data_IF_088494437154
#
_entry.id   IF_088494437154
#
_cell.length_a   1.000
_cell.length_b   1.000
_cell.length_c   1.000
_cell.angle_alpha   90.00
_cell.angle_beta   90.00
_cell.angle_gamma   90.00
#
_symmetry.space_group_name_H-M   'P 1'
#
loop_
_entity.id
_entity.type
_entity.pdbx_description
1 polymer ?
#
# COMPACT_ATOMS: atom_id res chain seq x y z
N UNK A 1 11.41 -30.12 -33.03
CA UNK A 1 9.93 -30.17 -33.33
C UNK A 1 9.14 -31.46 -32.93
N UNK A 2 8.91 -31.18 -31.93
CA UNK A 2 8.48 -32.47 -30.80
C UNK A 2 6.87 -33.02 -30.84
N UNK A 3 6.22 -33.74 -31.25
CA UNK A 3 4.60 -34.07 -31.63
C UNK A 3 3.89 -33.74 -30.40
N UNK A 4 2.76 -33.20 -30.72
CA UNK A 4 1.73 -33.23 -29.59
C UNK A 4 0.63 -34.09 -29.77
N UNK A 5 0.54 -34.88 -29.40
CA UNK A 5 -0.44 -36.22 -29.35
C UNK A 5 -1.53 -35.71 -28.15
N UNK A 6 -2.82 -35.89 -29.03
CA UNK A 6 -4.01 -35.88 -28.57
C UNK A 6 -4.87 -37.20 -28.50
N UNK A 7 -5.30 -37.58 -27.15
CA UNK A 7 -5.98 -38.41 -26.69
C UNK A 7 -6.56 -38.38 -25.65
N UNK A 8 -7.84 -38.27 -25.35
CA UNK A 8 -8.92 -38.72 -24.55
C UNK A 8 -9.05 -37.52 -23.41
N UNK A 9 -9.36 -35.95 -23.67
CA UNK A 9 -10.12 -34.98 -23.39
C UNK A 9 -8.71 -34.29 -22.21
N UNK A 10 -7.49 -34.94 -21.78
CA UNK A 10 -6.19 -34.50 -21.28
C UNK A 10 -5.24 -34.23 -21.67
N UNK A 11 -4.65 -32.94 -21.66
CA UNK A 11 -3.74 -32.57 -22.42
C UNK A 11 -2.25 -32.49 -21.56
N UNK A 12 -1.57 -33.60 -22.01
CA UNK A 12 -0.17 -33.52 -21.29
C UNK A 12 1.10 -33.31 -22.47
N UNK A 13 1.44 -32.28 -21.83
CA UNK A 13 3.11 -31.74 -22.08
C UNK A 13 4.44 -32.39 -21.70
N UNK A 14 4.91 -33.14 -22.81
CA UNK A 14 6.41 -33.75 -21.97
C UNK A 14 6.95 -32.79 -22.72
N UNK A 15 7.82 -31.75 -21.89
CA UNK A 15 9.19 -31.29 -22.51
C UNK A 15 10.25 -32.35 -22.23
N UNK A 16 11.36 -32.71 -22.75
CA UNK A 16 12.35 -33.13 -22.36
C UNK A 16 13.77 -32.47 -22.68
N UNK A 17 14.56 -32.11 -21.36
CA UNK A 17 15.79 -31.98 -21.56
C UNK A 17 16.91 -32.79 -21.72
N UNK A 18 18.16 -32.54 -21.72
CA UNK A 18 19.48 -33.26 -21.50
C UNK A 18 19.41 -34.22 -20.32
N UNK A 19 18.88 -33.39 -19.02
CA UNK A 19 19.41 -33.41 -17.89
C UNK A 19 17.88 -34.53 -17.22
N UNK A 20 17.33 -33.80 -17.42
CA UNK A 20 15.61 -34.03 -16.72
C UNK A 20 14.49 -34.25 -17.51
N UNK A 21 13.44 -35.30 -17.42
CA UNK A 21 12.18 -34.95 -17.84
C UNK A 21 11.03 -34.75 -16.47
N UNK A 22 10.59 -33.35 -17.47
CA UNK A 22 9.42 -32.77 -16.78
C UNK A 22 7.77 -32.82 -17.16
N UNK A 23 7.12 -33.41 -16.55
CA UNK A 23 5.75 -34.07 -16.90
C UNK A 23 4.49 -33.24 -16.38
N UNK A 24 4.28 -32.15 -16.87
CA UNK A 24 2.98 -31.13 -16.41
C UNK A 24 1.22 -31.84 -17.02
N UNK A 25 0.76 -31.83 -15.68
CA UNK A 25 -0.78 -32.33 -16.00
C UNK A 25 -1.55 -31.29 -16.02
N UNK A 26 -2.52 -30.47 -17.15
CA UNK A 26 -3.31 -29.68 -16.92
C UNK A 26 -4.54 -29.90 -16.47
N UNK A 27 -5.76 -29.84 -15.54
CA UNK A 27 -6.98 -30.50 -15.24
C UNK A 27 -7.78 -29.33 -16.32
N UNK A 28 -8.61 -29.82 -16.80
CA UNK A 28 -9.67 -29.02 -17.68
C UNK A 28 -10.63 -28.60 -16.18
N UNK A 29 -11.01 -27.67 -16.23
CA UNK A 29 -11.81 -27.12 -14.92
C UNK A 29 -11.70 -25.77 -14.30
N UNK A 30 -9.92 -25.57 -13.65
CA UNK A 30 -10.22 -24.00 -13.27
C UNK A 30 -9.71 -23.44 -14.28
N UNK A 31 -11.00 -22.08 -14.41
CA UNK A 31 -10.79 -20.62 -14.52
C UNK A 31 -10.31 -19.97 -13.88
N UNK A 32 -8.93 -19.43 -14.02
CA UNK A 32 -8.41 -18.82 -13.32
C UNK A 32 -9.21 -17.30 -13.57
N UNK A 33 -9.78 -17.29 -12.87
CA UNK A 33 -10.57 -15.81 -12.80
C UNK A 33 -9.08 -15.09 -12.31
N UNK A 34 -8.36 -14.18 -12.91
CA UNK A 34 -7.64 -13.23 -12.68
C UNK A 34 -8.96 -11.91 -11.94
N UNK A 35 -8.87 -12.48 -10.62
CA UNK A 35 -9.22 -11.27 -9.76
C UNK A 35 -8.69 -9.73 -9.89
N UNK A 36 -9.39 -9.61 -10.45
CA UNK A 36 -8.88 -7.63 -10.74
C UNK A 36 -9.75 -7.20 -9.92
N UNK A 37 -8.83 -6.92 -8.81
CA UNK A 37 -9.35 -6.67 -7.46
C UNK A 37 -9.05 -4.96 -7.83
N UNK A 38 -10.43 -4.57 -8.15
CA UNK A 38 -10.55 -3.00 -8.30
C UNK A 38 -10.66 -2.21 -6.96
N UNK A 39 -9.40 -2.05 -6.74
CA UNK A 39 -8.84 -1.41 -5.17
C UNK A 39 -9.86 -0.25 -5.21
N UNK A 40 -10.90 -0.62 -4.37
CA UNK A 40 -11.68 0.77 -4.13
C UNK A 40 -10.75 2.22 -4.59
N UNK A 41 -11.46 3.18 -5.04
CA UNK A 41 -10.91 4.14 -5.01
C UNK A 41 -10.85 4.89 -3.95
N UNK A 42 -10.15 5.44 -3.25
CA UNK A 42 -10.10 6.26 -1.91
C UNK A 42 -9.54 5.30 -0.94
N UNK A 43 -9.42 6.20 0.20
CA UNK A 43 -8.39 5.70 1.62
C UNK A 43 -9.48 5.12 2.41
N UNK A 44 -8.81 3.62 2.75
CA UNK A 44 -9.85 2.84 3.73
C UNK A 44 -8.33 2.61 4.65
N UNK A 45 -8.77 1.95 5.95
CA UNK A 45 -7.99 1.44 6.85
C UNK A 45 -7.64 0.33 6.45
N UNK A 46 -8.09 -0.49 5.54
CA UNK A 46 -7.44 -2.06 5.80
C UNK A 46 -6.16 -1.68 4.47
N UNK A 47 -6.19 -0.95 3.39
CA UNK A 47 -5.29 -0.77 2.83
C UNK A 47 -3.84 -0.20 3.70
N UNK A 48 -4.43 0.78 5.02
CA UNK A 48 -3.23 1.29 5.68
C UNK A 48 -2.19 -0.03 6.38
N UNK A 49 -3.54 -0.74 6.86
CA UNK A 49 -2.73 -2.16 8.11
C UNK A 49 -2.40 -2.94 7.12
N UNK A 50 -2.82 -2.84 5.64
CA UNK A 50 -1.86 -4.09 4.42
C UNK A 50 -0.66 -3.44 4.00
N UNK A 51 -0.37 -2.22 4.37
CA UNK A 51 1.30 -1.86 4.66
C UNK A 51 1.93 -1.50 5.56
N UNK A 52 1.74 -0.87 6.26
CA UNK A 52 2.10 -0.73 7.86
C UNK A 52 2.09 -2.28 9.12
N UNK A 53 3.23 -2.12 9.49
CA UNK A 53 3.43 -3.81 10.52
C UNK A 53 2.93 -3.09 11.16
N UNK A 54 1.86 -3.22 12.36
CA UNK A 54 1.33 -3.31 13.43
C UNK A 54 1.95 -3.83 14.94
N UNK A 55 3.04 -4.42 14.93
CA UNK A 55 3.78 -4.81 15.47
C UNK A 55 5.20 -4.32 15.52
N UNK A 56 5.35 -3.74 15.08
CA UNK A 56 6.34 -2.59 14.94
C UNK A 56 6.18 -0.70 15.09
N UNK A 57 6.69 -0.30 15.60
CA UNK A 57 6.43 1.44 16.19
C UNK A 57 7.10 2.43 14.82
N UNK A 58 6.13 2.83 15.05
CA UNK A 58 5.99 4.28 14.09
C UNK A 58 6.99 5.31 15.20
N UNK A 59 7.98 6.06 14.36
CA UNK A 59 8.51 7.31 15.52
C UNK A 59 7.82 8.59 14.07
N UNK A 60 8.05 9.44 14.71
CA UNK A 60 7.79 10.99 14.56
C UNK A 60 9.12 11.27 14.49
N UNK A 61 9.12 12.24 12.82
CA UNK A 61 10.37 12.62 12.20
C UNK A 61 9.77 13.90 11.93
N UNK A 62 8.68 14.91 12.74
CA UNK A 62 8.56 16.47 11.86
C UNK A 62 8.21 17.00 13.63
N UNK A 63 8.77 17.48 14.03
CA UNK A 63 8.24 18.44 15.34
C UNK A 63 7.08 19.41 14.90
N UNK A 64 7.26 20.06 13.46
CA UNK A 64 5.40 20.78 13.19
C UNK A 64 5.46 20.29 12.18
N UNK A 65 3.96 20.46 12.02
CA UNK A 65 3.20 19.98 10.80
C UNK A 65 3.58 21.15 9.75
N UNK A 66 3.56 20.46 8.78
CA UNK A 66 3.68 21.64 7.47
C UNK A 66 2.27 21.95 6.95
N UNK A 67 1.65 22.93 6.92
CA UNK A 67 0.48 23.45 6.39
C UNK A 67 0.36 23.52 4.65
N UNK A 68 -0.48 22.54 4.44
CA UNK A 68 -1.15 22.49 2.96
C UNK A 68 -1.77 23.20 2.36
N UNK A 69 -1.83 24.31 1.71
CA UNK A 69 -2.81 25.04 1.06
C UNK A 69 -3.58 25.04 -0.17
N UNK A 70 -4.74 25.17 -0.20
CA UNK A 70 -5.41 25.18 -0.86
C UNK A 70 -4.88 25.69 -2.60
N UNK A 71 -5.08 24.95 -3.53
CA UNK A 71 -4.83 25.42 -4.79
C UNK A 71 -6.50 25.43 -5.67
N UNK A 72 -6.14 26.64 -6.21
CA UNK A 72 -7.60 26.99 -6.77
C UNK A 72 -7.26 27.80 -8.03
N UNK A 73 -8.04 27.24 -9.63
CA UNK A 73 -7.24 28.30 -10.62
C UNK A 73 -6.21 27.87 -11.11
N UNK A 74 -5.24 27.42 -10.40
CA UNK A 74 -3.70 27.11 -10.78
C UNK A 74 -2.55 28.21 -9.71
N UNK A 75 -3.40 28.74 -8.81
CA UNK A 75 -2.97 29.67 -7.49
C UNK A 75 -2.68 29.35 -6.59
N UNK A 76 -2.18 29.41 -5.36
CA UNK A 76 -2.04 28.97 -4.07
C UNK A 76 -2.81 29.98 -3.30
N UNK A 77 -3.82 29.85 -2.66
CA UNK A 77 -4.72 30.32 -2.05
C UNK A 77 -3.92 30.85 -0.19
N UNK A 78 -4.22 31.20 0.02
CA UNK A 78 -3.92 31.49 1.93
C UNK A 78 -4.81 30.73 2.67
N UNK A 79 -5.79 29.76 2.20
CA UNK A 79 -6.71 28.99 2.81
C UNK A 79 -5.95 27.56 3.64
N UNK A 80 -5.82 26.94 4.47
CA UNK A 80 -5.01 25.84 4.84
C UNK A 80 -6.22 24.60 4.73
N UNK A 81 -5.72 23.58 4.19
CA UNK A 81 -6.85 22.75 3.62
C UNK A 81 -6.36 21.69 4.32
N UNK A 82 -5.28 21.30 4.70
CA UNK A 82 -4.97 20.23 5.37
C UNK A 82 -3.82 20.66 6.30
N UNK A 83 -2.86 19.46 7.09
CA UNK A 83 -1.56 19.35 7.48
C UNK A 83 -1.01 18.45 6.87
N UNK A 84 0.36 18.22 7.34
CA UNK A 84 1.18 16.83 7.00
C UNK A 84 2.43 17.13 7.58
N UNK A 85 2.45 15.93 7.85
CA UNK A 85 4.16 15.61 9.14
C UNK A 85 4.57 14.06 8.75
N UNK A 86 6.09 13.89 9.11
CA UNK A 86 6.84 13.03 8.29
C UNK A 86 6.96 11.84 9.16
N UNK A 87 6.91 10.67 8.93
CA UNK A 87 7.23 9.33 10.05
C UNK A 87 7.64 8.38 9.51
N UNK A 88 8.14 7.52 10.46
CA UNK A 88 9.04 5.92 9.73
C UNK A 88 8.38 4.68 10.75
N UNK A 89 8.94 4.20 9.85
CA UNK A 89 8.69 2.24 10.87
C UNK A 89 9.92 1.29 9.46
N UNK A 90 10.27 0.82 10.74
CA UNK A 90 10.99 -0.10 10.14
C UNK A 90 11.10 -0.62 9.33
N UNK A 91 11.78 -0.92 7.79
CA UNK A 91 11.45 -1.68 6.93
C UNK A 91 10.61 -0.89 5.95
N UNK A 92 10.23 0.79 5.90
CA UNK A 92 9.62 1.52 5.03
C UNK A 92 10.54 2.25 5.07
N UNK A 93 9.90 3.19 3.92
CA UNK A 93 11.09 4.25 3.62
C UNK A 93 9.79 5.45 4.38
N UNK A 94 10.84 6.23 4.96
CA UNK A 94 9.72 7.84 5.48
C UNK A 94 8.35 8.07 4.79
N UNK A 95 7.49 8.22 5.13
CA UNK A 95 6.17 8.40 4.49
C UNK A 95 5.45 9.98 5.38
N UNK A 96 4.29 10.42 4.14
CA UNK A 96 3.76 11.84 4.67
C UNK A 96 2.31 11.16 5.39
N UNK A 97 1.72 11.55 6.80
CA UNK A 97 0.43 11.41 6.68
C UNK A 97 -0.24 13.01 6.75
N UNK A 98 -1.27 12.90 5.85
CA UNK A 98 -2.07 14.03 6.46
C UNK A 98 -3.19 13.96 7.38
N UNK A 99 -3.00 15.06 7.40
CA UNK A 99 -4.07 15.52 8.96
C UNK A 99 -5.19 16.63 8.15
N UNK A 100 -6.30 16.90 8.60
CA UNK A 100 -7.87 17.54 7.89
C UNK A 100 -7.38 18.62 8.99
N UNK A 101 -7.29 18.51 10.12
CA UNK A 101 -7.02 19.40 11.57
C UNK A 101 -5.85 19.40 12.10
N UNK A 102 -5.32 20.53 12.50
CA UNK A 102 -3.76 20.41 13.36
C UNK A 102 -3.46 19.95 14.54
N UNK A 103 -2.50 19.01 14.27
CA UNK A 103 -2.27 18.03 15.67
C UNK A 103 -0.86 18.89 16.32
N UNK A 104 -0.87 18.10 17.61
CA UNK A 104 0.29 18.82 18.22
C UNK A 104 0.98 17.15 18.00
N UNK A 105 1.96 17.42 17.39
CA UNK A 105 3.15 16.60 17.35
C UNK A 105 3.60 16.07 18.70
N UNK A 106 4.54 15.17 19.04
CA UNK A 106 5.26 14.45 20.14
C UNK A 106 6.91 15.25 19.62
N UNK A 107 7.76 14.57 20.38
CA UNK A 107 9.16 15.83 19.89
C UNK A 107 9.62 14.30 18.83
N UNK A 108 10.52 14.95 18.47
CA UNK A 108 11.19 14.10 17.15
C UNK A 108 11.79 12.60 18.24
N UNK A 109 11.80 11.65 17.10
CA UNK A 109 11.37 10.09 17.40
C UNK A 109 10.70 10.08 18.56
N UNK A 110 10.01 10.30 18.81
CA UNK A 110 8.79 10.01 20.16
C UNK A 110 8.18 8.65 18.67
N UNK A 111 8.04 8.09 19.76
CA UNK A 111 7.07 6.61 19.39
C UNK A 111 5.41 6.91 19.33
N UNK A 112 4.74 6.84 18.15
CA UNK A 112 3.63 7.40 18.34
C UNK A 112 2.38 6.19 17.57
N UNK A 113 1.25 6.37 17.92
CA UNK A 113 -0.24 5.44 17.05
C UNK A 113 -0.70 6.80 16.25
N UNK A 114 -1.49 6.29 15.29
CA UNK A 114 -2.71 7.12 14.75
C UNK A 114 -4.22 7.20 14.88
N UNK A 115 -4.72 7.91 15.29
CA UNK A 115 -6.27 7.75 14.87
C UNK A 115 -7.13 7.70 13.77
N UNK A 116 -7.84 6.63 13.85
CA UNK A 116 -8.30 6.11 12.20
C UNK A 116 -7.24 5.96 10.82
N UNK A 117 -6.33 5.83 11.00
CA UNK A 117 -5.31 6.12 9.97
C UNK A 117 -6.26 5.42 8.55
N UNK A 118 -5.76 5.94 7.59
CA UNK A 118 -6.40 5.31 5.89
C UNK A 118 -4.95 5.85 5.14
N UNK A 119 -5.32 4.61 4.45
CA UNK A 119 -4.27 4.27 2.76
C UNK A 119 -5.38 4.46 1.85
N UNK A 120 -4.92 5.58 0.92
CA UNK A 120 -5.13 5.03 -0.71
C UNK A 120 -3.88 5.15 -1.32
N UNK A 121 -4.25 4.44 -2.61
CA UNK A 121 -3.31 4.59 -3.76
C UNK A 121 -3.84 5.02 -5.24
N UNK A 122 -3.05 6.23 -5.14
CA UNK A 122 -2.56 7.19 -7.01
C UNK A 122 -1.83 6.85 -7.27
N UNK A 123 -1.87 6.04 -8.68
CA UNK A 123 -1.00 6.33 -9.57
C UNK A 123 0.35 5.42 -9.01
N UNK A 124 -0.17 4.06 -8.45
CA UNK A 124 1.11 3.54 -7.81
C UNK A 124 1.60 4.12 -6.28
N UNK A 125 1.81 5.18 -6.16
CA UNK A 125 2.27 5.83 -4.96
C UNK A 125 0.99 5.51 -4.15
N UNK A 126 1.68 5.47 -2.63
CA UNK A 126 0.60 5.61 -1.53
C UNK A 126 0.70 6.70 -0.52
N UNK A 127 -0.36 6.93 -0.48
CA UNK A 127 -0.55 8.35 0.50
C UNK A 127 -1.76 8.01 2.36
N UNK A 128 -0.98 8.60 3.23
CA UNK A 128 -1.87 8.20 4.24
C UNK A 128 -2.47 9.42 4.76
N UNK A 129 -3.41 9.21 5.26
CA UNK A 129 -4.41 9.97 6.11
C UNK A 129 -4.73 9.70 7.22
N UNK A 130 -4.54 10.46 8.78
CA UNK A 130 -5.25 10.30 9.92
C UNK A 130 -6.08 11.37 10.25
N UNK A 131 -6.91 10.87 11.50
CA UNK A 131 -7.40 12.30 12.41
C UNK A 131 -6.61 12.41 13.51
N UNK A 132 -6.00 12.14 13.74
CA UNK A 132 -5.35 12.17 15.15
C UNK A 132 -3.53 11.31 15.31
N UNK A 133 -3.28 11.89 16.55
CA UNK A 133 -2.10 11.22 16.49
C UNK A 133 -1.86 10.96 18.04
N UNK A 134 -0.90 10.21 19.07
CA UNK A 134 -1.16 9.81 19.97
C UNK A 134 0.73 9.28 20.28
N UNK A 135 1.06 9.79 21.75
CA UNK A 135 2.88 9.35 21.74
C UNK A 135 2.11 8.31 22.72
N UNK A 136 2.95 7.03 22.25
CA UNK A 136 3.17 5.66 23.18
C UNK A 136 4.25 5.89 23.97
N UNK A 137 4.10 5.98 25.35
CA UNK A 137 4.97 5.99 26.61
C UNK A 137 4.97 4.58 27.14
#
# INVERSE_FOLDING_TARGET
MSPLFIEGGKIKLTIKTEQHTLNYRFMKGTTMKAQYNKRKGGYSAELANNILDRSKAIHSLSETLEPQMKFEDGKRTDEVIAYKGWFSQSGLPPFEVKFTDQVKLPPYLSIITFDHLQACEVNYNIYFKADGIKEVK
#
